data_IF_744599279540
#
_entry.id   IF_744599279540
#
_cell.length_a   1.000
_cell.length_b   1.000
_cell.length_c   1.000
_cell.angle_alpha   90.00
_cell.angle_beta   90.00
_cell.angle_gamma   90.00
#
_symmetry.space_group_name_H-M   'P 1'
#
loop_
_entity.id
_entity.type
_entity.pdbx_description
1 polymer ?
#
# COMPACT_ATOMS: atom_id res chain seq x y z
N UNK A 1 36.08 -5.14 -18.97
CA UNK A 1 35.49 -4.47 -17.54
C UNK A 1 34.15 -4.69 -16.99
N UNK A 2 33.54 -5.45 -17.61
CA UNK A 2 32.42 -6.00 -17.08
C UNK A 2 32.27 -7.15 -16.15
N UNK A 3 33.27 -8.07 -15.91
CA UNK A 3 33.08 -9.37 -15.19
C UNK A 3 33.73 -9.25 -13.86
N UNK A 4 34.81 -8.16 -13.27
CA UNK A 4 35.10 -7.91 -12.52
C UNK A 4 33.91 -7.17 -11.40
N UNK A 5 33.01 -6.38 -11.78
CA UNK A 5 32.19 -5.89 -11.46
C UNK A 5 31.24 -6.65 -10.75
N UNK A 6 30.85 -7.52 -11.45
CA UNK A 6 29.97 -8.33 -11.02
C UNK A 6 29.71 -9.67 -9.76
N UNK A 7 31.43 -9.95 -9.74
CA UNK A 7 31.94 -10.64 -8.81
C UNK A 7 32.05 -9.80 -7.82
N UNK A 8 32.16 -8.31 -7.79
CA UNK A 8 32.20 -7.55 -6.50
C UNK A 8 30.95 -7.00 -5.60
N UNK A 9 29.64 -7.32 -6.60
CA UNK A 9 28.63 -7.08 -6.09
C UNK A 9 27.86 -8.16 -5.37
N UNK A 10 28.25 -9.35 -6.11
CA UNK A 10 27.72 -10.89 -5.56
C UNK A 10 28.63 -10.96 -4.19
N UNK A 11 29.86 -10.88 -3.85
CA UNK A 11 30.79 -10.94 -2.92
C UNK A 11 30.09 -9.60 -1.70
N UNK A 12 29.89 -8.54 -1.94
CA UNK A 12 29.40 -7.70 -1.47
C UNK A 12 28.15 -8.17 -0.56
N UNK A 13 27.12 -8.81 -1.75
CA UNK A 13 25.89 -9.71 -0.98
C UNK A 13 26.34 -10.82 0.02
N UNK A 14 27.13 -11.44 -0.46
CA UNK A 14 27.60 -12.42 0.51
C UNK A 14 28.23 -11.72 1.97
N UNK A 15 28.72 -11.13 2.11
CA UNK A 15 29.40 -10.20 3.08
C UNK A 15 28.02 -9.62 4.34
N UNK A 16 27.36 -9.14 3.07
CA UNK A 16 26.14 -8.37 3.72
C UNK A 16 24.79 -9.21 4.28
N UNK A 17 24.61 -10.36 3.43
CA UNK A 17 23.89 -11.63 4.28
C UNK A 17 24.72 -12.07 5.90
N UNK A 18 25.70 -12.15 5.99
CA UNK A 18 26.67 -12.62 6.63
C UNK A 18 26.33 -11.54 7.94
N UNK A 19 26.24 -10.61 7.56
CA UNK A 19 26.27 -9.59 8.48
C UNK A 19 24.68 -9.45 9.29
N UNK A 20 23.61 -9.55 8.24
CA UNK A 20 22.28 -9.69 8.92
C UNK A 20 21.71 -10.68 9.68
N UNK A 21 22.85 -11.87 9.03
CA UNK A 21 22.38 -12.83 10.15
C UNK A 21 23.64 -13.28 11.59
N UNK A 22 24.72 -12.28 12.05
CA UNK A 22 24.99 -11.99 12.47
C UNK A 22 24.03 -10.88 13.64
N UNK A 23 23.48 -10.08 13.16
CA UNK A 23 22.71 -9.64 13.70
C UNK A 23 21.26 -9.87 14.32
N UNK A 24 20.78 -10.75 13.61
CA UNK A 24 19.55 -11.53 13.89
C UNK A 24 19.98 -12.20 15.05
N UNK A 25 21.12 -13.12 15.31
CA UNK A 25 21.90 -14.10 16.39
C UNK A 25 21.88 -13.08 17.48
N UNK A 26 22.30 -11.82 17.27
CA UNK A 26 22.55 -10.79 18.51
C UNK A 26 21.13 -10.39 19.27
N UNK A 27 19.72 -10.22 18.31
CA UNK A 27 18.90 -10.06 18.58
C UNK A 27 18.19 -10.83 19.37
N UNK A 28 18.32 -12.45 18.59
CA UNK A 28 17.97 -13.60 19.75
C UNK A 28 18.25 -13.52 20.79
N UNK A 29 19.60 -13.50 21.11
CA UNK A 29 20.37 -13.52 22.05
C UNK A 29 19.82 -12.47 22.96
N UNK A 30 19.36 -11.65 22.78
CA UNK A 30 19.50 -10.28 23.54
C UNK A 30 17.63 -10.60 23.79
N UNK A 31 16.99 -11.21 23.26
CA UNK A 31 15.03 -11.39 23.40
C UNK A 31 15.25 -12.79 24.05
N UNK A 32 16.12 -13.55 24.07
CA UNK A 32 16.28 -14.66 25.45
C UNK A 32 16.45 -14.36 26.93
N UNK A 33 16.98 -13.16 26.73
CA UNK A 33 17.63 -13.00 27.91
C UNK A 33 16.26 -12.62 29.27
N UNK A 34 16.41 -13.09 30.51
CA UNK A 34 15.24 -13.15 31.42
C UNK A 34 14.57 -11.52 31.65
N UNK A 35 15.24 -10.43 31.08
CA UNK A 35 15.14 -9.24 31.34
C UNK A 35 16.06 -8.75 29.58
N UNK A 36 15.30 -8.53 28.82
CA UNK A 36 15.70 -7.89 27.44
C UNK A 36 15.98 -6.55 27.83
N UNK A 37 16.93 -5.73 27.31
CA UNK A 37 17.55 -4.12 27.30
C UNK A 37 16.89 -3.73 26.26
N UNK A 38 15.74 -3.02 26.79
CA UNK A 38 14.98 -2.66 25.60
C UNK A 38 15.84 -1.81 24.39
N UNK A 39 16.91 -0.90 24.97
CA UNK A 39 17.84 0.00 24.47
C UNK A 39 18.44 -0.77 23.35
N UNK A 40 19.33 -1.95 23.87
CA UNK A 40 20.06 -2.76 22.73
C UNK A 40 19.20 -3.81 22.20
N UNK A 41 18.03 -3.89 22.30
CA UNK A 41 16.75 -4.52 21.68
C UNK A 41 16.38 -3.08 20.43
N UNK A 42 16.82 -2.03 20.39
CA UNK A 42 15.97 -0.68 19.93
C UNK A 42 17.53 -0.50 18.62
N UNK A 43 18.40 -0.47 19.21
CA UNK A 43 19.93 -0.32 18.53
C UNK A 43 20.00 -1.61 17.64
N UNK A 44 19.90 -2.97 17.93
CA UNK A 44 20.10 -3.42 17.25
C UNK A 44 19.15 -3.88 15.87
N UNK A 45 17.67 -3.26 16.01
CA UNK A 45 16.48 -3.72 15.56
C UNK A 45 17.13 -2.41 14.65
N UNK A 46 17.43 -0.86 14.94
CA UNK A 46 17.85 -0.30 13.93
C UNK A 46 18.72 -0.72 12.93
N UNK A 47 20.25 -1.38 13.64
CA UNK A 47 21.23 -1.77 12.79
C UNK A 47 20.88 -3.12 12.16
N UNK A 48 19.50 -3.82 11.52
CA UNK A 48 19.21 -4.52 11.02
C UNK A 48 18.70 -4.17 10.38
N UNK A 49 17.38 -2.79 10.88
CA UNK A 49 16.64 -2.51 9.33
C UNK A 49 17.61 -1.64 8.87
N UNK A 50 18.77 -0.94 8.54
CA UNK A 50 19.83 -0.13 7.83
C UNK A 50 20.16 -1.34 7.16
N UNK A 51 21.14 -2.38 7.65
CA UNK A 51 21.81 -3.72 6.59
C UNK A 51 20.36 -4.23 5.52
N UNK A 52 19.11 -4.30 6.40
CA UNK A 52 18.29 -4.83 5.14
C UNK A 52 17.85 -3.49 3.79
N UNK A 53 17.72 -2.40 4.04
CA UNK A 53 17.62 -2.09 3.07
C UNK A 53 18.86 -1.66 2.18
N UNK A 54 20.45 -2.08 2.77
CA UNK A 54 21.15 -2.44 1.97
C UNK A 54 21.25 -3.73 1.09
N UNK A 55 20.47 -4.48 1.29
CA UNK A 55 20.81 -6.06 1.17
C UNK A 55 19.56 -6.19 -0.27
N UNK A 56 18.35 -4.76 0.15
CA UNK A 56 17.48 -5.19 -0.96
C UNK A 56 18.49 -3.92 -2.47
N UNK A 57 19.47 -2.94 -1.97
CA UNK A 57 19.67 -1.97 -3.04
C UNK A 57 20.57 -3.41 -3.88
N UNK A 58 21.39 -4.34 -3.11
CA UNK A 58 22.71 -5.18 -3.77
C UNK A 58 22.12 -6.29 -4.11
N UNK A 59 20.57 -7.07 -3.77
CA UNK A 59 19.94 -7.91 -4.75
C UNK A 59 19.30 -7.24 -5.86
N UNK A 60 18.81 -6.52 -5.55
CA UNK A 60 18.24 -5.62 -7.39
C UNK A 60 19.54 -5.67 -8.31
N UNK A 61 20.93 -4.69 -7.67
CA UNK A 61 22.32 -5.20 -8.20
C UNK A 61 22.80 -6.43 -8.72
N UNK A 62 22.20 -7.27 -8.30
CA UNK A 62 22.71 -8.73 -8.62
C UNK A 62 21.90 -9.62 -9.77
N UNK A 63 20.83 -9.23 -9.41
CA UNK A 63 19.64 -9.69 -10.78
C UNK A 63 19.86 -9.77 -12.22
N UNK A 64 20.83 -8.85 -12.96
CA UNK A 64 21.05 -8.82 -14.29
C UNK A 64 22.20 -9.92 -13.99
N UNK A 65 23.37 -10.46 -12.77
CA UNK A 65 24.01 -11.18 -13.06
C UNK A 65 24.11 -12.76 -12.42
N UNK A 66 22.91 -13.03 -13.10
CA UNK A 66 22.32 -14.47 -12.80
C UNK A 66 22.61 -15.52 -14.02
N UNK A 67 22.74 -16.30 -14.44
CA UNK A 67 22.29 -17.50 -14.88
C UNK A 67 20.82 -18.13 -15.15
N UNK A 68 20.41 -18.14 -16.47
CA UNK A 68 18.49 -18.49 -16.08
C UNK A 68 19.01 -19.93 -15.19
N UNK A 69 19.62 -20.86 -15.23
CA UNK A 69 19.77 -22.31 -14.43
C UNK A 69 20.09 -21.57 -13.20
N UNK A 70 20.76 -20.49 -12.36
CA UNK A 70 20.89 -19.72 -10.94
C UNK A 70 19.73 -19.34 -10.58
N UNK A 71 18.68 -18.43 -11.22
CA UNK A 71 18.05 -17.08 -10.72
C UNK A 71 16.92 -18.04 -9.58
N UNK A 72 16.52 -19.58 -9.96
CA UNK A 72 15.40 -20.16 -9.06
C UNK A 72 15.91 -20.04 -7.53
N UNK A 73 17.05 -20.94 -7.50
CA UNK A 73 17.64 -21.03 -6.31
C UNK A 73 18.25 -19.58 -5.65
N UNK A 74 18.26 -18.52 -6.36
CA UNK A 74 18.60 -17.11 -5.93
C UNK A 74 17.46 -16.41 -4.95
N UNK A 75 16.31 -16.40 -6.00
CA UNK A 75 15.49 -16.10 -5.63
C UNK A 75 14.93 -16.54 -4.35
N UNK A 76 14.95 -18.17 -4.51
CA UNK A 76 14.52 -18.58 -3.10
C UNK A 76 15.12 -18.68 -2.04
N UNK A 77 16.65 -18.63 -2.07
CA UNK A 77 17.39 -17.74 -1.07
C UNK A 77 16.94 -16.27 -0.45
N UNK A 78 17.32 -15.65 -1.11
CA UNK A 78 16.36 -14.08 -1.11
C UNK A 78 15.05 -14.04 -0.09
N UNK A 79 14.47 -15.03 -0.75
CA UNK A 79 12.92 -14.81 0.21
C UNK A 79 12.95 -15.50 1.70
N UNK A 80 13.88 -16.42 1.97
CA UNK A 80 14.40 -16.92 2.96
C UNK A 80 15.17 -16.29 3.51
N UNK A 81 15.72 -15.04 3.50
CA UNK A 81 16.69 -14.59 4.42
C UNK A 81 15.51 -12.93 4.51
N UNK A 82 14.44 -12.46 3.86
CA UNK A 82 13.53 -11.92 4.27
C UNK A 82 12.76 -12.41 5.23
N UNK A 83 12.13 -13.38 5.21
CA UNK A 83 11.52 -13.89 5.61
C UNK A 83 11.81 -13.81 7.63
N UNK A 84 13.18 -14.26 7.49
CA UNK A 84 14.25 -14.06 8.52
C UNK A 84 13.89 -12.76 9.25
N UNK A 85 14.46 -11.85 8.09
CA UNK A 85 14.51 -10.63 8.76
C UNK A 85 13.12 -9.69 9.28
N UNK A 86 11.94 -10.01 8.67
CA UNK A 86 10.90 -10.03 8.37
C UNK A 86 10.16 -10.68 10.32
N UNK A 87 10.38 -11.81 10.55
CA UNK A 87 10.07 -12.45 11.59
C UNK A 87 10.99 -11.82 13.15
N UNK A 88 12.36 -11.53 12.84
CA UNK A 88 12.79 -11.07 14.01
C UNK A 88 12.50 -9.23 13.74
N UNK A 89 12.18 -8.82 12.97
CA UNK A 89 11.87 -7.46 13.39
C UNK A 89 10.54 -6.77 13.96
N UNK A 90 9.47 -8.00 14.10
CA UNK A 90 8.01 -8.11 14.53
C UNK A 90 8.63 -8.55 16.04
N UNK A 91 9.49 -9.58 16.11
CA UNK A 91 9.43 -10.12 17.61
C UNK A 91 10.41 -8.72 18.87
N UNK A 92 11.68 -8.34 17.85
CA UNK A 92 11.81 -6.86 18.54
C UNK A 92 11.21 -6.23 18.78
N UNK A 93 10.13 -5.54 18.22
CA UNK A 93 8.69 -4.02 18.27
C UNK A 93 8.20 -4.92 19.12
N UNK A 94 7.52 -6.16 19.25
CA UNK A 94 7.05 -6.47 20.21
C UNK A 94 7.52 -6.29 21.65
N UNK A 95 8.76 -6.99 21.49
CA UNK A 95 9.17 -6.20 23.10
C UNK A 95 9.42 -5.32 23.77
N UNK A 96 9.87 -4.60 22.84
CA UNK A 96 9.70 -3.24 23.04
C UNK A 96 8.39 -2.51 23.26
N UNK A 97 7.37 -3.22 22.43
CA UNK A 97 5.98 -2.66 23.27
C UNK A 97 5.19 -3.59 24.42
N UNK A 98 6.26 -4.51 24.60
CA UNK A 98 5.43 -5.15 26.32
C UNK A 98 6.73 -4.28 27.34
N UNK A 99 7.34 -3.47 27.58
CA UNK A 99 7.86 -2.68 28.67
C UNK A 99 7.37 -1.54 28.73
N UNK A 100 6.92 -0.85 27.33
CA UNK A 100 5.65 0.68 27.70
C UNK A 100 4.79 0.73 28.30
N UNK A 101 4.58 -0.42 29.04
CA UNK A 101 3.62 -1.08 30.65
C UNK A 101 4.07 -0.45 31.86
N UNK A 102 5.34 -0.65 31.65
CA UNK A 102 5.90 -0.83 33.07
C UNK A 102 6.56 0.43 33.64
N UNK A 103 6.75 1.75 32.80
CA UNK A 103 7.76 2.78 33.58
C UNK A 103 7.05 4.04 33.37
N UNK A 104 6.40 4.37 34.19
CA UNK A 104 5.75 5.14 34.75
C UNK A 104 4.81 5.67 36.10
N UNK A 105 6.00 4.93 36.87
CA UNK A 105 5.69 5.34 37.96
C UNK A 105 6.94 5.53 38.83
N UNK A 106 7.28 6.58 39.25
CA UNK A 106 8.36 7.50 40.10
C UNK A 106 8.13 9.33 40.63
N UNK A 107 7.62 9.14 41.79
CA UNK A 107 7.70 10.63 42.21
C UNK A 107 6.65 11.59 41.99
N UNK A 108 5.42 11.43 42.94
CA UNK A 108 5.58 12.05 44.03
C UNK A 108 4.00 12.32 44.38
N UNK A 109 3.75 12.47 46.20
CA UNK A 109 2.29 12.66 46.41
C UNK A 109 2.11 13.92 47.35
N UNK A 110 0.89 14.23 46.74
CA UNK A 110 0.03 15.17 47.68
C UNK A 110 -1.40 15.22 47.45
N UNK A 111 -2.35 14.65 48.09
CA UNK A 111 -3.88 14.76 48.40
C UNK A 111 -4.64 15.56 47.66
N UNK A 112 -5.94 14.95 47.12
CA UNK A 112 -7.09 15.09 47.76
C UNK A 112 -7.76 16.69 46.99
N UNK A 113 -8.84 15.98 46.30
CA UNK A 113 -10.18 16.35 46.10
C UNK A 113 -11.11 15.96 45.17
N UNK A 114 -12.01 15.13 44.94
CA UNK A 114 -13.03 14.59 43.93
C UNK A 114 -13.03 16.21 42.57
N UNK A 115 -13.31 15.07 41.19
CA UNK A 115 -14.39 15.29 40.17
C UNK A 115 -14.12 14.53 39.22
N UNK A 116 -15.19 13.53 38.41
CA UNK A 116 -15.07 12.86 37.68
C UNK A 116 -15.15 13.99 36.13
N UNK A 117 -13.98 13.14 35.43
CA UNK A 117 -13.85 13.28 34.10
C UNK A 117 -13.77 11.65 33.22
N UNK A 118 -14.69 11.45 32.72
CA UNK A 118 -14.51 10.09 32.04
C UNK A 118 -13.57 10.67 30.94
N UNK A 119 -12.33 9.79 30.87
CA UNK A 119 -11.58 9.97 29.33
C UNK A 119 -12.01 8.91 28.69
N UNK A 120 -12.20 9.66 27.41
CA UNK A 120 -12.96 8.47 26.33
C UNK A 120 -11.86 7.64 26.54
N UNK A 121 -12.11 6.28 26.75
CA UNK A 121 -10.98 4.73 26.56
C UNK A 121 -10.35 5.04 25.65
N UNK A 122 -9.53 6.13 25.27
CA UNK A 122 -8.34 5.64 23.88
C UNK A 122 -8.07 4.42 23.20
N UNK A 123 -8.64 4.14 22.90
CA UNK A 123 -8.27 2.61 22.02
C UNK A 123 -7.24 3.06 21.30
N UNK A 124 -6.29 2.55 21.82
CA UNK A 124 -4.81 2.44 21.11
C UNK A 124 -4.92 2.13 19.28
N UNK A 125 -5.63 2.90 18.63
CA UNK A 125 -5.31 2.26 17.34
C UNK A 125 -4.05 2.57 16.69
N UNK A 126 -3.45 1.26 15.80
CA UNK A 126 -2.53 1.02 15.17
C UNK A 126 -2.03 2.99 14.72
N UNK A 127 -0.94 3.30 14.84
CA UNK A 127 0.05 4.79 14.73
C UNK A 127 0.03 4.83 13.27
N UNK A 128 -1.18 5.92 12.83
CA UNK A 128 -1.27 5.95 11.41
C UNK A 128 0.11 6.49 10.48
N UNK A 129 0.34 5.80 9.83
CA UNK A 129 1.29 5.90 9.05
C UNK A 129 0.86 6.81 7.73
N UNK A 130 1.41 8.50 7.41
CA UNK A 130 1.17 9.07 6.30
C UNK A 130 1.61 8.84 5.19
N UNK A 131 0.94 7.81 4.40
CA UNK A 131 2.28 7.84 3.40
C UNK A 131 2.93 8.89 2.52
N UNK A 132 3.82 8.35 1.66
CA UNK A 132 4.89 9.76 1.50
C UNK A 132 4.41 9.63 -0.12
N UNK A 133 4.49 11.25 -0.39
CA UNK A 133 3.95 11.73 -1.34
C UNK A 133 4.94 12.07 -2.69
N UNK A 134 4.84 11.67 -3.83
CA UNK A 134 5.52 11.84 -5.18
C UNK A 134 5.84 12.77 -6.17
N UNK A 135 4.48 13.29 -5.96
CA UNK A 135 4.62 14.38 -6.82
C UNK A 135 3.15 14.07 -7.74
N UNK A 136 2.45 13.04 -7.57
CA UNK A 136 1.26 13.06 -8.18
C UNK A 136 0.12 13.71 -8.16
N UNK A 137 -0.34 14.66 -8.83
CA UNK A 137 -1.79 15.96 -8.36
C UNK A 137 -3.10 15.11 -8.39
N UNK A 138 -3.41 13.96 -8.59
CA UNK A 138 -4.36 13.34 -8.29
C UNK A 138 -4.19 12.61 -6.91
N UNK A 139 -3.08 12.50 -6.27
CA UNK A 139 -3.19 12.04 -5.28
C UNK A 139 -2.51 12.99 -4.01
N UNK A 140 -2.73 14.53 -3.97
CA UNK A 140 -2.26 15.38 -3.77
C UNK A 140 -3.51 15.67 -2.69
N UNK A 141 -4.71 15.49 -3.24
CA UNK A 141 -5.95 15.77 -1.41
C UNK A 141 -5.78 15.00 -0.75
N UNK A 142 -5.14 13.90 -0.54
CA UNK A 142 -5.58 11.88 -0.02
C UNK A 142 -4.19 12.55 0.96
N UNK A 143 -2.58 13.23 0.84
CA UNK A 143 -1.83 13.09 1.37
C UNK A 143 -2.01 14.84 2.29
N UNK A 144 -2.47 15.63 1.30
CA UNK A 144 -2.57 16.90 2.04
C UNK A 144 -3.33 16.80 3.34
N UNK A 145 -4.83 16.23 3.11
CA UNK A 145 -5.68 16.34 4.04
C UNK A 145 -5.02 15.50 5.32
N UNK A 146 -4.44 14.06 4.92
CA UNK A 146 -3.71 13.49 5.98
C UNK A 146 -2.26 14.32 6.84
N UNK A 147 -1.38 15.11 5.95
CA UNK A 147 -0.36 15.75 6.27
C UNK A 147 -1.10 16.86 7.31
N UNK A 148 -2.14 17.61 7.18
CA UNK A 148 -2.91 19.17 7.46
C UNK A 148 -3.13 18.40 9.44
N UNK A 149 -4.32 17.35 9.16
CA UNK A 149 -4.87 16.72 9.98
C UNK A 149 -3.99 16.37 11.16
N UNK A 150 -2.72 15.51 10.68
CA UNK A 150 -1.91 14.97 11.38
C UNK A 150 -0.61 16.03 12.16
N UNK A 151 0.01 17.24 11.23
CA UNK A 151 1.24 17.57 11.11
C UNK A 151 0.70 18.99 11.16
N UNK A 152 0.31 19.75 9.97
CA UNK A 152 0.36 20.71 9.83
C UNK A 152 -0.52 21.58 10.78
N UNK A 153 -1.66 20.85 11.34
CA UNK A 153 -3.20 21.79 12.37
C UNK A 153 -2.62 21.63 13.64
N UNK A 154 -1.33 20.18 13.83
CA UNK A 154 -1.16 20.20 14.84
C UNK A 154 -0.04 21.61 15.89
N UNK A 155 -1.10 21.89 16.98
CA UNK A 155 -0.41 23.18 17.77
C UNK A 155 1.11 22.84 18.74
N UNK A 156 1.08 20.82 18.75
CA UNK A 156 2.48 20.14 20.18
C UNK A 156 3.66 20.10 19.01
N UNK A 157 3.29 20.67 17.53
CA UNK A 157 4.59 20.87 16.90
C UNK A 157 4.71 22.41 16.62
N UNK A 158 6.24 22.71 16.62
CA UNK A 158 7.25 24.00 16.16
C UNK A 158 7.05 23.93 14.62
N UNK A 159 7.50 24.92 13.88
CA UNK A 159 7.13 24.97 12.15
C UNK A 159 8.38 24.41 12.04
N UNK A 160 9.73 23.81 12.51
CA UNK A 160 10.89 23.74 12.25
C UNK A 160 10.52 22.03 12.00
N UNK A 161 10.24 21.22 13.46
CA UNK A 161 9.49 19.75 13.23
C UNK A 161 8.64 19.82 12.37
N UNK A 162 6.95 20.67 12.14
CA UNK A 162 6.64 20.11 10.66
C UNK A 162 7.25 20.06 9.54
N UNK A 163 8.11 20.99 9.63
CA UNK A 163 8.92 20.77 8.00
C UNK A 163 9.85 19.89 7.75
N UNK A 164 10.34 19.52 8.74
CA UNK A 164 11.24 17.88 9.31
C UNK A 164 10.34 16.90 8.44
N UNK A 165 9.06 16.87 9.01
CA UNK A 165 8.12 15.60 8.89
C UNK A 165 7.82 16.05 7.70
N UNK A 166 7.53 17.14 6.64
CA UNK A 166 7.11 17.55 5.61
C UNK A 166 7.92 16.93 4.31
N UNK A 167 9.34 17.46 4.73
CA UNK A 167 10.88 17.13 3.70
C UNK A 167 10.48 15.33 4.05
N UNK A 168 10.58 15.03 5.15
CA UNK A 168 10.61 13.37 5.33
C UNK A 168 9.76 12.58 4.75
N UNK A 169 7.94 13.04 4.41
CA UNK A 169 7.02 12.56 3.66
C UNK A 169 7.19 12.61 2.17
N UNK A 170 7.69 13.60 1.93
CA UNK A 170 8.11 14.19 0.15
C UNK A 170 8.88 13.42 -0.43
N UNK A 171 9.08 12.83 -1.82
CA UNK A 171 9.62 12.00 -2.57
C UNK A 171 9.67 12.63 -4.35
N UNK A 172 10.50 12.23 -5.03
CA UNK A 172 10.97 12.42 -6.11
C UNK A 172 10.22 14.03 -6.80
N UNK A 173 9.49 14.34 -7.76
CA UNK A 173 9.29 16.09 -7.89
C UNK A 173 8.74 16.83 -6.96
N UNK A 174 7.82 15.70 -5.74
CA UNK A 174 7.48 16.98 -4.67
C UNK A 174 8.25 17.44 -3.47
N UNK A 175 9.58 16.42 -4.13
CA UNK A 175 10.66 17.20 -2.73
C UNK A 175 11.28 17.95 -3.78
N UNK A 176 11.72 17.62 -4.53
CA UNK A 176 12.49 18.70 -5.36
C UNK A 176 12.09 20.14 -5.85
N UNK A 177 10.68 20.14 -5.32
CA UNK A 177 10.20 21.47 -5.27
C UNK A 177 10.46 22.31 -4.13
N UNK A 178 10.78 21.48 -2.62
CA UNK A 178 11.01 22.14 -2.08
C UNK A 178 12.43 21.94 -1.29
N UNK A 179 13.43 21.22 -1.99
CA UNK A 179 14.52 20.47 -1.84
C UNK A 179 15.64 22.24 -1.29
N UNK A 180 15.22 23.16 -2.28
CA UNK A 180 16.62 24.08 -1.84
C UNK A 180 15.90 25.42 -0.73
N UNK A 181 14.95 24.80 -0.17
CA UNK A 181 14.69 25.76 1.29
C UNK A 181 15.55 24.59 2.41
N UNK A 182 16.48 25.53 2.98
CA UNK A 182 17.15 24.76 4.20
C UNK A 182 15.61 24.81 5.63
N UNK A 183 15.98 24.08 6.14
CA UNK A 183 14.89 23.74 7.09
C UNK A 183 14.38 24.88 8.36
N UNK A 184 14.01 25.50 8.19
CA UNK A 184 13.97 27.07 8.72
C UNK A 184 12.53 27.21 8.94
N UNK A 185 11.96 27.80 10.26
CA UNK A 185 10.53 28.11 10.37
C UNK A 185 10.04 29.09 9.27
N UNK A 186 10.87 30.46 9.13
CA UNK A 186 10.29 31.06 8.06
C UNK A 186 9.94 30.39 6.52
N UNK A 187 10.79 29.65 6.01
CA UNK A 187 10.84 28.72 5.04
C UNK A 187 9.87 27.84 4.97
N UNK A 188 9.46 26.97 6.39
CA UNK A 188 8.05 26.04 6.02
C UNK A 188 6.77 26.72 5.39
N UNK A 189 6.20 27.97 5.95
CA UNK A 189 5.26 28.63 5.19
C UNK A 189 5.55 28.72 3.83
N UNK A 190 6.44 29.03 3.11
CA UNK A 190 7.01 28.96 1.83
C UNK A 190 6.89 27.91 0.98
N UNK A 191 7.49 26.89 1.79
CA UNK A 191 7.28 25.51 1.01
C UNK A 191 5.99 25.13 1.20
N UNK A 192 4.77 25.10 1.63
CA UNK A 192 4.01 24.44 1.59
C UNK A 192 3.06 25.85 0.76
N UNK A 193 3.12 26.77 0.75
CA UNK A 193 2.20 27.49 -0.33
C UNK A 193 2.89 27.02 -1.48
N UNK A 194 4.30 26.97 -2.07
CA UNK A 194 4.93 26.35 -3.34
C UNK A 194 4.15 25.34 -3.67
N UNK A 195 4.16 24.06 -2.72
CA UNK A 195 3.82 22.89 -2.88
C UNK A 195 1.96 23.17 -3.28
N UNK A 196 1.33 23.74 -2.51
CA UNK A 196 -0.04 23.96 -2.97
C UNK A 196 -0.78 24.88 -4.39
N UNK A 197 0.60 25.04 -4.73
CA UNK A 197 0.85 26.44 -5.94
C UNK A 197 0.92 25.06 -6.85
N UNK A 198 2.25 24.48 -6.67
CA UNK A 198 2.32 23.26 -8.27
C UNK A 198 1.45 22.07 -8.06
N UNK A 199 0.77 21.59 -6.63
CA UNK A 199 0.43 20.14 -6.67
C UNK A 199 -1.11 20.36 -6.27
N UNK A 200 -1.78 21.61 -5.92
CA UNK A 200 -2.94 21.93 -5.26
C UNK A 200 -3.75 22.49 -5.88
N UNK A 201 -3.96 22.48 -7.25
CA UNK A 201 -4.58 23.59 -8.20
C UNK A 201 -5.19 22.81 -8.19
N UNK A 202 -7.06 23.10 -7.98
CA UNK A 202 -8.23 22.56 -8.14
C UNK A 202 -8.45 22.04 -9.46
N UNK A 203 -8.46 22.99 -10.24
CA UNK A 203 -8.49 23.19 -11.94
C UNK A 203 -7.55 21.69 -12.39
N UNK A 204 -6.28 21.63 -12.19
CA UNK A 204 -5.37 20.78 -12.33
C UNK A 204 -6.18 19.27 -11.69
N UNK A 205 -6.59 18.92 -10.88
CA UNK A 205 -6.66 17.84 -9.99
C UNK A 205 -7.95 17.11 -10.78
N UNK A 206 -9.19 18.12 -11.17
CA UNK A 206 -9.97 17.98 -11.65
C UNK A 206 -9.67 17.49 -12.81
N UNK A 207 -9.07 18.33 -13.90
CA UNK A 207 -8.34 17.93 -15.21
C UNK A 207 -7.87 16.58 -15.04
N UNK A 208 -6.88 16.71 -14.38
CA UNK A 208 -6.11 15.22 -14.32
C UNK A 208 -7.06 13.69 -14.25
N UNK A 209 -8.49 14.14 -13.39
CA UNK A 209 -9.52 12.89 -13.31
C UNK A 209 -10.16 12.78 -14.43
N UNK A 210 -10.12 13.76 -14.79
CA UNK A 210 -11.25 13.88 -16.47
C UNK A 210 -10.41 13.46 -17.49
N UNK A 211 -9.25 13.86 -17.66
CA UNK A 211 -8.14 13.02 -18.83
C UNK A 211 -8.10 11.30 -18.56
N UNK A 212 -8.09 10.84 -17.24
CA UNK A 212 -8.23 9.33 -17.12
C UNK A 212 -9.57 8.71 -17.57
N UNK A 213 -11.02 9.54 -17.42
CA UNK A 213 -11.60 8.96 -17.73
C UNK A 213 -12.06 9.08 -19.43
N UNK A 214 -11.46 10.45 -19.80
CA UNK A 214 -11.43 10.34 -21.66
C UNK A 214 -10.86 9.63 -22.35
N UNK A 215 -9.63 9.05 -21.26
CA UNK A 215 -8.42 8.46 -21.83
C UNK A 215 -8.70 6.56 -21.56
N UNK A 216 -9.66 6.28 -21.77
CA UNK A 216 -10.16 4.62 -20.68
C UNK A 216 -9.82 4.42 -22.61
N UNK A 217 -9.02 2.94 -22.85
CA UNK A 217 -9.21 2.06 -23.51
C UNK A 217 -10.42 1.11 -24.00
N UNK A 218 -10.85 0.93 -24.84
CA UNK A 218 -12.25 0.02 -24.94
C UNK A 218 -11.97 -1.64 -24.73
N UNK A 219 -12.84 -2.06 -24.11
CA UNK A 219 -12.95 -3.46 -23.67
C UNK A 219 -13.29 -4.31 -24.95
N UNK A 220 -11.89 -5.27 -24.64
CA UNK A 220 -12.03 -6.19 -26.24
C UNK A 220 -12.46 -7.06 -26.17
N UNK A 221 -13.33 -7.26 -24.68
CA UNK A 221 -14.17 -9.00 -24.64
C UNK A 221 -14.92 -8.47 -23.51
N UNK A 222 -16.45 -9.42 -23.31
CA UNK A 222 -16.65 -9.06 -21.71
C UNK A 222 -16.78 -10.26 -20.80
N UNK A 223 -16.15 -11.73 -21.67
CA UNK A 223 -16.11 -12.75 -20.62
C UNK A 223 -14.95 -12.72 -19.86
N UNK A 224 -13.69 -11.34 -20.02
CA UNK A 224 -13.09 -11.19 -18.79
C UNK A 224 -13.77 -10.46 -17.51
N UNK A 225 -13.83 -11.19 -16.33
CA UNK A 225 -14.85 -10.09 -14.81
C UNK A 225 -13.83 -9.73 -14.70
N UNK A 226 -12.73 -9.66 -14.82
CA UNK A 226 -11.71 -9.32 -13.83
C UNK A 226 -11.01 -8.02 -14.65
N UNK A 227 -10.95 -7.96 -15.86
CA UNK A 227 -10.72 -6.35 -16.81
C UNK A 227 -11.83 -5.53 -16.45
N UNK A 228 -13.16 -6.31 -16.81
CA UNK A 228 -14.47 -5.34 -16.32
C UNK A 228 -14.74 -4.63 -15.13
N UNK A 229 -14.40 -5.45 -14.41
CA UNK A 229 -13.82 -5.10 -12.48
C UNK A 229 -13.16 -3.88 -12.55
N UNK A 230 -12.23 -4.17 -12.87
CA UNK A 230 -10.98 -3.41 -13.15
C UNK A 230 -11.07 -2.09 -13.53
N UNK A 231 -11.58 -1.81 -14.65
CA UNK A 231 -12.33 -0.66 -15.77
C UNK A 231 -13.49 -0.19 -14.92
N UNK A 232 -14.51 -0.67 -14.30
CA UNK A 232 -15.42 -0.22 -13.41
C UNK A 232 -15.24 0.63 -11.89
N UNK A 233 -14.25 0.31 -12.02
CA UNK A 233 -13.61 0.41 -10.40
C UNK A 233 -12.59 1.59 -10.50
N UNK A 234 -11.81 1.77 -11.85
CA UNK A 234 -11.29 3.47 -12.01
C UNK A 234 -12.27 4.04 -12.36
N UNK A 235 -12.84 4.04 -12.93
CA UNK A 235 -14.49 5.01 -13.83
C UNK A 235 -14.91 5.53 -11.98
N UNK A 236 -15.18 4.45 -11.58
CA UNK A 236 -15.85 4.74 -10.42
C UNK A 236 -15.14 6.00 -9.06
N UNK A 237 -13.95 5.29 -9.47
CA UNK A 237 -12.90 6.03 -8.49
C UNK A 237 -12.45 7.50 -9.07
N UNK A 238 -12.39 7.67 -10.19
CA UNK A 238 -12.39 9.09 -10.88
C UNK A 238 -13.41 9.79 -10.43
N UNK A 239 -14.97 8.98 -10.96
CA UNK A 239 -15.74 9.72 -10.32
C UNK A 239 -16.34 10.24 -8.88
N UNK A 240 -15.57 9.55 -7.88
CA UNK A 240 -15.88 10.07 -6.31
C UNK A 240 -15.12 11.08 -6.32
N UNK A 241 -14.18 10.78 -6.87
CA UNK A 241 -12.64 12.23 -6.92
C UNK A 241 -13.39 12.88 -7.39
N UNK A 242 -13.63 13.15 -8.34
CA UNK A 242 -14.82 14.41 -9.02
C UNK A 242 -15.59 15.13 -7.89
N UNK A 243 -16.39 14.90 -7.37
CA UNK A 243 -17.47 15.01 -6.53
C UNK A 243 -16.77 15.25 -5.38
N UNK A 244 -15.68 14.86 -4.38
CA UNK A 244 -14.96 15.16 -3.34
C UNK A 244 -14.10 16.69 -3.91
N UNK A 245 -14.31 16.55 -5.02
CA UNK A 245 -13.49 18.44 -5.62
C UNK A 245 -14.86 19.42 -5.63
N UNK A 246 -16.31 18.76 -5.36
CA UNK A 246 -17.01 19.88 -5.46
C UNK A 246 -17.65 19.56 -6.89
N UNK A 247 -17.42 18.96 -7.94
CA UNK A 247 -17.86 18.70 -9.34
C UNK A 247 -19.03 18.23 -9.65
N UNK A 248 -19.84 18.41 -9.67
CA UNK A 248 -21.35 18.43 -9.51
C UNK A 248 -21.41 17.20 -10.78
N UNK A 249 -22.10 15.90 -10.62
CA UNK A 249 -22.56 15.15 -11.30
C UNK A 249 -22.70 14.79 -12.48
N UNK A 250 -23.87 16.47 -12.96
CA UNK A 250 -24.59 16.80 -14.18
C UNK A 250 -24.01 17.11 -14.73
N UNK A 251 -22.40 17.72 -14.52
CA UNK A 251 -21.69 18.22 -15.13
C UNK A 251 -20.47 17.60 -16.37
N UNK A 252 -20.56 16.03 -15.65
CA UNK A 252 -19.51 15.27 -16.77
C UNK A 252 -20.57 14.49 -17.03
N UNK A 253 -21.67 13.48 -16.21
CA UNK A 253 -22.85 12.72 -16.73
C UNK A 253 -22.91 12.26 -18.18
N UNK A 254 -23.47 13.94 -18.86
CA UNK A 254 -23.74 13.38 -20.45
C UNK A 254 -22.41 13.16 -21.05
N UNK A 255 -21.52 13.55 -21.21
CA UNK A 255 -20.16 13.07 -21.72
C UNK A 255 -19.97 11.48 -21.61
N UNK A 256 -19.43 11.46 -19.93
CA UNK A 256 -18.81 10.01 -19.71
C UNK A 256 -19.98 9.14 -19.78
N UNK A 257 -21.49 9.34 -19.83
CA UNK A 257 -22.29 7.69 -20.46
C UNK A 257 -22.10 7.43 -21.85
N UNK A 258 -22.17 8.24 -22.73
CA UNK A 258 -21.86 7.95 -24.68
C UNK A 258 -20.07 7.75 -24.46
N UNK A 259 -19.51 8.47 -23.84
CA UNK A 259 -17.94 7.50 -23.57
C UNK A 259 -18.08 6.16 -23.14
N UNK A 260 -18.62 6.04 -21.74
CA UNK A 260 -18.80 4.56 -21.21
C UNK A 260 -18.89 3.70 -22.30
N UNK A 261 -20.12 4.03 -22.70
CA UNK A 261 -20.66 3.31 -23.53
C UNK A 261 -19.89 2.57 -24.78
N UNK A 262 -19.45 3.79 -25.53
CA UNK A 262 -18.29 3.25 -26.61
C UNK A 262 -17.24 2.77 -26.08
N UNK A 263 -16.91 2.03 -24.57
CA UNK A 263 -15.62 1.66 -24.48
C UNK A 263 -16.18 0.10 -23.98
N UNK A 264 -17.24 0.29 -23.65
CA UNK A 264 -17.98 -1.45 -23.21
C UNK A 264 -18.31 -2.15 -24.75
N UNK A 265 -17.67 -3.74 -24.65
CA UNK A 265 -18.37 -4.69 -25.57
C UNK A 265 -19.70 -4.44 -25.73
N UNK A 266 -19.97 -4.84 -27.21
CA UNK A 266 -21.64 -4.67 -28.15
C UNK A 266 -22.29 -5.94 -27.25
N UNK A 267 -22.12 -6.46 -26.53
CA UNK A 267 -22.60 -7.53 -25.89
C UNK A 267 -23.64 -6.75 -24.58
N UNK A 268 -22.54 -6.28 -23.58
CA UNK A 268 -23.08 -6.03 -23.29
C UNK A 268 -24.17 -4.50 -23.12
N UNK A 269 -23.91 -3.48 -24.03
CA UNK A 269 -24.20 -2.39 -24.92
C UNK A 269 -25.76 -2.79 -25.03
N UNK A 270 -25.28 -3.92 -25.80
CA UNK A 270 -27.43 -4.98 -26.13
C UNK A 270 -28.10 -4.91 -24.65
N UNK A 271 -27.47 -5.48 -23.69
CA UNK A 271 -27.89 -6.17 -22.33
C UNK A 271 -28.33 -4.85 -21.59
N UNK A 272 -27.82 -3.69 -21.85
CA UNK A 272 -28.03 -2.53 -20.94
C UNK A 272 -28.82 -2.02 -21.77
N UNK A 273 -29.35 -2.06 -23.35
CA UNK A 273 -30.58 -1.43 -23.98
C UNK A 273 -31.38 -2.27 -23.70
N UNK A 274 -31.67 -3.53 -23.39
CA UNK A 274 -32.77 -4.07 -22.75
C UNK A 274 -33.52 -3.80 -21.55
N UNK A 275 -32.50 -3.07 -20.57
CA UNK A 275 -33.04 -2.92 -19.47
C UNK A 275 -33.48 -1.37 -19.63
N UNK A 276 -33.31 -0.18 -20.52
CA UNK A 276 -33.58 0.89 -20.61
C UNK A 276 -34.60 0.94 -22.04
N UNK A 277 -35.14 2.11 -21.61
CA UNK A 277 -36.43 2.49 -22.36
C UNK A 277 -35.75 3.20 -23.84
N UNK A 278 -34.58 3.21 -23.52
CA UNK A 278 -33.82 4.13 -24.86
C UNK A 278 -34.49 5.64 -24.78
N UNK A 279 -34.56 6.08 -24.22
CA UNK A 279 -35.18 7.92 -24.04
C UNK A 279 -34.18 8.55 -23.65
N UNK A 280 -33.61 7.82 -22.92
CA UNK A 280 -32.45 9.42 -21.96
C UNK A 280 -31.54 8.13 -21.04
N UNK A 281 -30.12 8.00 -21.74
CA UNK A 281 -29.03 7.61 -20.91
C UNK A 281 -28.43 7.72 -19.99
N UNK A 282 -28.70 7.70 -18.95
CA UNK A 282 -28.01 8.57 -17.41
C UNK A 282 -26.58 7.31 -16.99
N UNK A 283 -25.74 8.12 -16.84
CA UNK A 283 -24.62 7.55 -16.01
C UNK A 283 -24.86 6.63 -14.68
N UNK A 284 -25.76 7.07 -13.95
CA UNK A 284 -26.19 6.66 -12.90
C UNK A 284 -26.46 5.23 -12.83
N UNK A 285 -27.32 5.03 -13.87
CA UNK A 285 -28.26 3.79 -14.41
C UNK A 285 -27.16 2.87 -15.20
N UNK A 286 -26.35 3.44 -15.98
CA UNK A 286 -25.17 2.91 -16.55
C UNK A 286 -24.37 2.13 -15.50
N UNK A 287 -24.16 2.99 -14.32
CA UNK A 287 -23.19 2.41 -13.60
C UNK A 287 -24.04 1.38 -12.53
N UNK A 288 -24.98 1.69 -12.28
CA UNK A 288 -25.77 0.25 -11.70
C UNK A 288 -25.88 -1.09 -12.38
N UNK A 289 -26.43 -0.99 -13.20
CA UNK A 289 -26.09 -1.57 -14.41
C UNK A 289 -24.75 -2.82 -14.73
N UNK A 290 -23.96 -1.92 -15.26
CA UNK A 290 -22.11 -2.47 -14.97
C UNK A 290 -21.73 -3.26 -13.55
N UNK A 291 -22.44 -2.43 -12.67
CA UNK A 291 -21.63 -3.21 -11.43
C UNK A 291 -22.82 -4.38 -11.05
N UNK A 292 -24.49 -4.55 -11.32
CA UNK A 292 -25.08 -5.82 -11.19
C UNK A 292 -24.38 -6.50 -12.30
N UNK A 293 -24.15 -6.69 -13.30
CA UNK A 293 -23.73 -7.60 -13.81
C UNK A 293 -22.32 -8.08 -13.91
N UNK A 294 -21.31 -7.03 -13.49
CA UNK A 294 -20.10 -7.81 -12.84
C UNK A 294 -20.19 -8.84 -12.06
N UNK A 295 -21.05 -8.45 -10.96
CA UNK A 295 -21.48 -8.87 -9.54
C UNK A 295 -22.33 -10.08 -9.95
N UNK A 296 -22.95 -10.31 -10.87
CA UNK A 296 -23.65 -11.56 -10.98
C UNK A 296 -22.35 -12.45 -11.82
N UNK A 297 -21.28 -12.16 -12.74
CA UNK A 297 -20.20 -12.60 -13.48
C UNK A 297 -19.43 -13.00 -12.74
N UNK A 298 -19.12 -12.77 -11.69
CA UNK A 298 -18.33 -13.02 -10.79
C UNK A 298 -18.92 -14.30 -9.57
N UNK A 299 -20.06 -14.25 -9.30
CA UNK A 299 -21.59 -15.10 -8.13
C UNK A 299 -20.93 -16.30 -9.35
N UNK A 300 -21.27 -16.27 -10.44
CA UNK A 300 -21.38 -17.47 -11.75
C UNK A 300 -19.63 -18.31 -11.71
N UNK A 301 -18.79 -17.45 -11.88
CA UNK A 301 -17.34 -18.14 -11.72
C UNK A 301 -16.92 -18.61 -10.40
N UNK A 302 -17.27 -17.93 -9.22
CA UNK A 302 -17.24 -18.66 -8.05
C UNK A 302 -18.28 -19.93 -7.53
N UNK A 303 -19.07 -19.86 -8.44
CA UNK A 303 -20.14 -21.12 -8.06
C UNK A 303 -19.44 -21.88 -9.25
N UNK A 304 -18.67 -21.69 -10.36
CA UNK A 304 -18.61 -22.79 -11.20
C UNK A 304 -17.20 -23.42 -10.74
N UNK A 305 -16.28 -22.67 -10.03
CA UNK A 305 -14.69 -23.03 -9.53
C UNK A 305 -15.27 -23.81 -8.38
N UNK A 306 -16.28 -23.83 -7.75
CA UNK A 306 -16.72 -24.69 -6.07
C UNK A 306 -17.01 -26.03 -6.88
N UNK A 307 -17.79 -26.31 -8.42
CA UNK A 307 -18.34 -27.34 -8.48
C UNK A 307 -17.34 -28.39 -9.20
N UNK A 308 -15.98 -27.30 -10.06
CA UNK A 308 -15.06 -28.12 -10.25
C UNK A 308 -14.55 -28.96 -8.69
N UNK A 309 -14.45 -27.80 -8.16
CA UNK A 309 -13.41 -28.53 -6.54
C UNK A 309 -14.34 -30.29 -6.21
N UNK A 310 -15.62 -30.29 -6.53
CA UNK A 310 -16.56 -31.10 -5.87
C UNK A 310 -16.47 -32.14 -7.00
N UNK A 311 -16.46 -31.99 -8.08
CA UNK A 311 -15.81 -33.10 -8.81
C UNK A 311 -14.94 -33.86 -9.23
N UNK A 312 -13.79 -32.95 -9.02
CA UNK A 312 -12.13 -33.66 -8.83
C UNK A 312 -12.14 -34.31 -7.85
N UNK A 313 -13.02 -33.68 -6.78
CA UNK A 313 -12.93 -34.86 -5.18
C UNK A 313 -14.11 -36.01 -5.11
N UNK A 314 -14.95 -36.15 -6.31
CA UNK A 314 -15.69 -37.70 -6.56
C UNK A 314 -15.19 -38.30 -7.42
N UNK A 315 -13.76 -38.33 -8.22
CA UNK A 315 -13.37 -38.89 -9.30
C UNK A 315 -11.97 -39.96 -8.77
N UNK A 316 -11.97 -40.20 -7.43
CA UNK A 316 -11.08 -41.13 -6.76
C UNK A 316 -11.98 -42.10 -6.64
N UNK A 317 -11.85 -43.60 -7.14
CA UNK A 317 -12.58 -44.97 -6.39
C UNK A 317 -11.40 -45.24 -5.81
N UNK A 318 -12.33 -45.74 -4.69
CA UNK A 318 -11.43 -46.77 -3.84
C UNK A 318 -10.81 -47.80 -4.39
N UNK A 319 -10.05 -47.68 -5.08
CA UNK A 319 -9.36 -49.04 -5.18
C UNK A 319 -8.24 -49.77 -3.69
N UNK A 320 -8.87 -50.22 -3.32
CA UNK A 320 -8.47 -51.16 -2.08
C UNK A 320 -9.02 -52.63 -1.54
N UNK A 321 -8.80 -53.39 -2.88
CA UNK A 321 -9.12 -54.63 -2.16
C UNK A 321 -8.40 -55.62 -3.10
N UNK A 322 -7.46 -56.60 -1.81
CA UNK A 322 -7.08 -57.71 -2.16
C UNK A 322 -5.82 -58.01 -3.05
N UNK A 323 -4.08 -57.93 -2.57
CA UNK A 323 -3.51 -59.10 -2.73
C UNK A 323 -2.58 -59.43 -1.58
N UNK A 324 -2.93 -60.42 -0.87
CA UNK A 324 -2.87 -61.77 -0.73
C UNK A 324 -1.05 -61.98 -0.80
N UNK A 325 -1.56 -62.84 0.58
CA UNK A 325 -0.96 -63.68 1.56
C UNK A 325 0.19 -64.40 0.33
N UNK A 326 1.08 -64.78 0.25
CA UNK A 326 1.62 -66.10 0.11
C UNK A 326 3.33 -66.22 0.23
N UNK A 327 3.58 -66.92 1.75
CA UNK A 327 4.88 -67.38 1.64
C UNK A 327 6.41 -66.75 1.47
#
# INVERSE_FOLDING_TARGET
MTEDAGIVTKKKRAVLRTAVTKCISQLEKELQKTEPDDIAVEELLEHLEQKFECLKIVDKECEPLYSPTEIDKEIEAVEQYFDKIVTWRFRAKKQLGKNNKFKSDSDSCKTTEESKLIEPMKVKLPKLIIPKFYGEINQWLSFWNSFKTAIHDNNSLNSIDKFTYLKGLLGSSALATVEGFAITAENYAKAVEILKDRFGRKDAIINSHMQKLLSVTPLKRSDDTKVLRQFFDMCQTQIRSLESLDVSFESFSNVLCPLILNCLPSDLVLEFNKETDGSEYKLDELLKFLNKQISARERTESSISTQYILHSQKIQPSFNRFKSEKL
#
